data_IF_288745276237
#
_entry.id   IF_288745276237
#
_cell.length_a   1.000
_cell.length_b   1.000
_cell.length_c   1.000
_cell.angle_alpha   90.00
_cell.angle_beta   90.00
_cell.angle_gamma   90.00
#
_symmetry.space_group_name_H-M   'P 1'
#
loop_
_entity.id
_entity.type
_entity.pdbx_description
1 polymer ?
#
# COMPACT_ATOMS: atom_id res chain seq x y z
N UNK A 1 38.79 -19.22 -6.37
CA UNK A 1 38.21 -18.48 -7.84
C UNK A 1 37.26 -20.09 -7.57
N UNK A 2 36.18 -19.87 -7.37
CA UNK A 2 35.36 -21.14 -7.57
C UNK A 2 34.00 -19.99 -8.40
N UNK A 3 33.99 -20.38 -10.18
CA UNK A 3 33.18 -20.28 -11.02
C UNK A 3 32.48 -20.90 -10.47
N UNK A 4 31.27 -20.36 -10.60
CA UNK A 4 29.77 -21.36 -10.37
C UNK A 4 29.01 -20.44 -12.02
N UNK A 5 28.84 -21.31 -12.65
CA UNK A 5 28.24 -21.21 -14.11
C UNK A 5 27.16 -21.83 -13.54
N UNK A 6 26.02 -21.35 -12.72
CA UNK A 6 24.40 -21.54 -12.85
C UNK A 6 24.16 -22.02 -14.39
N UNK A 7 24.15 -23.24 -14.56
CA UNK A 7 23.50 -23.79 -16.04
C UNK A 7 22.01 -23.10 -15.38
N UNK A 8 21.76 -22.26 -17.25
CA UNK A 8 20.50 -21.94 -17.90
C UNK A 8 19.45 -23.10 -17.81
N UNK A 9 19.67 -23.89 -17.24
CA UNK A 9 18.87 -25.66 -18.04
C UNK A 9 17.25 -25.90 -17.36
N UNK A 10 16.54 -24.52 -16.92
CA UNK A 10 15.40 -24.32 -16.55
C UNK A 10 14.26 -23.75 -17.69
N UNK A 11 14.75 -23.46 -18.69
CA UNK A 11 14.07 -22.76 -19.49
C UNK A 11 13.62 -22.97 -20.61
N UNK A 12 13.52 -24.35 -20.58
CA UNK A 12 12.63 -25.28 -21.62
C UNK A 12 11.65 -25.92 -21.36
N UNK A 13 10.69 -25.45 -20.49
CA UNK A 13 9.31 -26.12 -19.83
C UNK A 13 8.55 -24.98 -19.64
N UNK A 14 8.72 -23.62 -20.40
CA UNK A 14 7.56 -22.39 -20.44
C UNK A 14 6.55 -23.26 -21.75
N UNK A 15 5.14 -23.12 -21.25
CA UNK A 15 4.21 -23.44 -22.30
C UNK A 15 4.57 -22.48 -23.90
N UNK A 16 4.47 -22.61 -24.89
CA UNK A 16 4.58 -22.13 -25.85
C UNK A 16 2.93 -21.30 -25.76
N UNK A 17 2.57 -20.36 -25.76
CA UNK A 17 1.30 -20.08 -25.97
C UNK A 17 1.38 -19.43 -26.76
N UNK A 18 0.73 -20.37 -27.58
CA UNK A 18 0.52 -20.03 -29.62
C UNK A 18 -0.56 -19.18 -29.15
N UNK A 19 0.06 -17.58 -29.51
CA UNK A 19 -0.62 -16.34 -29.83
C UNK A 19 -0.85 -16.42 -31.08
N UNK A 20 -1.80 -16.39 -31.88
CA UNK A 20 -2.34 -16.36 -33.57
C UNK A 20 -1.52 -15.13 -34.13
N UNK A 21 -0.75 -14.33 -33.44
CA UNK A 21 -0.39 -12.86 -33.62
C UNK A 21 0.79 -12.70 -32.78
N UNK A 22 1.72 -11.70 -32.60
CA UNK A 22 2.43 -10.73 -31.54
C UNK A 22 1.84 -9.83 -30.88
N UNK A 23 1.85 -10.17 -29.77
CA UNK A 23 0.98 -8.96 -29.09
C UNK A 23 1.70 -7.38 -29.03
N UNK A 24 0.36 -6.77 -29.06
CA UNK A 24 0.94 -5.12 -29.29
C UNK A 24 1.36 -4.45 -28.30
N UNK A 25 1.04 -4.93 -26.92
CA UNK A 25 1.64 -5.04 -25.21
C UNK A 25 1.81 -6.05 -24.33
N UNK A 26 2.59 -5.62 -23.84
CA UNK A 26 3.04 -6.23 -23.16
C UNK A 26 3.21 -6.13 -21.04
N UNK A 27 2.29 -6.55 -20.68
CA UNK A 27 2.26 -5.66 -18.82
C UNK A 27 3.18 -6.72 -18.19
N UNK A 28 3.21 -6.12 -17.58
CA UNK A 28 4.62 -7.24 -16.26
C UNK A 28 4.01 -6.14 -15.31
N UNK A 29 3.64 -7.59 -14.28
CA UNK A 29 3.51 -7.75 -13.13
C UNK A 29 1.75 -7.49 -13.16
N UNK A 30 1.11 -8.65 -12.53
CA UNK A 30 -0.22 -8.95 -11.67
C UNK A 30 -0.80 -8.49 -10.79
N UNK A 31 -0.27 -6.88 -10.14
CA UNK A 31 -0.61 -5.96 -9.56
C UNK A 31 -1.96 -5.51 -10.25
N UNK A 32 -2.96 -5.08 -8.94
CA UNK A 32 -3.57 -4.10 -9.09
C UNK A 32 -3.27 -2.72 -10.04
N UNK A 33 -2.39 -2.31 -10.34
CA UNK A 33 -2.12 -1.46 -11.36
C UNK A 33 -1.82 -2.30 -13.22
N UNK A 34 -1.18 -3.10 -12.98
CA UNK A 34 -1.12 -4.17 -14.01
C UNK A 34 -2.34 -4.89 -14.63
N UNK A 35 -3.03 -5.14 -13.56
CA UNK A 35 -4.66 -5.81 -14.13
C UNK A 35 -5.58 -4.96 -14.32
N UNK A 36 -5.57 -3.44 -13.81
CA UNK A 36 -6.29 -2.33 -14.62
C UNK A 36 -5.96 -1.71 -16.20
N UNK A 37 -4.34 -1.86 -15.86
CA UNK A 37 -4.31 -1.11 -17.25
C UNK A 37 -4.33 -2.43 -18.53
N UNK A 38 -4.23 -3.65 -18.19
CA UNK A 38 -4.49 -5.04 -19.03
C UNK A 38 -6.20 -4.74 -19.45
N UNK A 39 -7.21 -4.99 -18.67
CA UNK A 39 -8.75 -4.91 -19.16
C UNK A 39 -8.82 -3.02 -19.86
N UNK A 40 -7.96 -2.48 -19.35
CA UNK A 40 -8.49 -0.77 -19.88
C UNK A 40 -7.96 -1.55 -21.44
N UNK A 41 -6.54 -1.95 -21.63
CA UNK A 41 -6.05 -1.89 -23.43
C UNK A 41 -6.97 -2.81 -23.93
N UNK A 42 -7.28 -4.17 -23.02
CA UNK A 42 -8.31 -5.57 -23.87
C UNK A 42 -10.05 -4.75 -24.27
N UNK A 43 -10.08 -4.03 -23.35
CA UNK A 43 -11.52 -3.19 -23.75
C UNK A 43 -11.38 -2.21 -25.02
N UNK A 44 -10.27 -1.72 -25.21
CA UNK A 44 -9.78 -0.40 -26.50
C UNK A 44 -9.30 -1.42 -27.53
N UNK A 45 -9.54 -2.63 -27.32
CA UNK A 45 -9.35 -3.52 -29.05
C UNK A 45 -7.87 -3.87 -29.18
N UNK A 46 -6.89 -4.05 -28.14
CA UNK A 46 -5.62 -4.13 -28.17
C UNK A 46 -5.26 -5.84 -27.97
N UNK A 47 -4.54 -6.45 -28.59
CA UNK A 47 -3.57 -7.35 -28.83
C UNK A 47 -2.82 -7.11 -26.98
N UNK A 48 -2.87 -7.95 -25.91
CA UNK A 48 -2.56 -7.83 -24.92
C UNK A 48 -1.99 -8.89 -24.12
N UNK A 49 -0.56 -9.42 -23.30
CA UNK A 49 -0.53 -10.05 -22.73
C UNK A 49 0.24 -9.50 -21.33
N UNK A 50 -0.57 -9.78 -20.20
CA UNK A 50 -0.56 -9.39 -18.91
C UNK A 50 0.43 -10.71 -18.48
N UNK A 51 2.03 -11.04 -17.77
CA UNK A 51 2.48 -12.12 -17.42
C UNK A 51 2.81 -10.98 -15.59
N UNK A 52 2.60 -12.47 -15.30
CA UNK A 52 3.04 -12.34 -13.44
C UNK A 52 4.09 -13.11 -13.38
N UNK A 53 4.98 -12.79 -12.29
CA UNK A 53 6.21 -13.83 -11.58
C UNK A 53 5.37 -14.65 -10.74
N UNK A 54 4.49 -14.80 -9.96
CA UNK A 54 4.53 -15.49 -9.05
C UNK A 54 2.89 -16.04 -8.99
N UNK A 55 2.29 -17.14 -8.62
CA UNK A 55 1.45 -17.74 -8.91
C UNK A 55 0.18 -17.38 -8.51
N UNK A 56 0.06 -16.16 -7.98
CA UNK A 56 -1.29 -15.12 -7.60
C UNK A 56 -0.63 -13.97 -8.10
N UNK A 57 -2.69 -13.19 -8.60
CA UNK A 57 -2.33 -11.52 -8.66
C UNK A 57 -2.85 -11.46 -7.33
N UNK A 58 -2.74 -9.97 -7.83
CA UNK A 58 -2.94 -8.85 -7.07
C UNK A 58 -1.68 -7.87 -6.09
N UNK A 59 -0.47 -8.50 -6.64
CA UNK A 59 0.65 -8.10 -6.12
C UNK A 59 0.85 -7.87 -4.56
N UNK A 60 1.08 -6.50 -4.07
CA UNK A 60 0.87 -6.05 -2.99
C UNK A 60 -0.44 -6.05 -2.13
N UNK A 61 -1.60 -6.34 -2.45
CA UNK A 61 -2.75 -6.60 -2.13
C UNK A 61 -3.10 -7.97 -2.08
N UNK A 62 -2.89 -8.62 -1.08
CA UNK A 62 -3.16 -9.69 -0.48
C UNK A 62 -3.58 -10.25 0.92
N UNK A 63 -5.12 -11.11 0.57
CA UNK A 63 -5.19 -11.57 1.77
C UNK A 63 -5.00 -12.93 1.86
N UNK A 64 -4.30 -13.39 3.08
CA UNK A 64 -4.44 -14.92 3.87
C UNK A 64 -5.18 -15.33 4.76
N UNK A 65 -6.12 -16.48 4.04
CA UNK A 65 -6.95 -17.00 5.15
C UNK A 65 -6.30 -17.97 6.06
N UNK A 66 -5.22 -18.63 5.67
CA UNK A 66 -4.70 -19.67 6.32
C UNK A 66 -3.86 -19.66 7.90
N UNK A 67 -3.49 -18.91 7.53
CA UNK A 67 -2.66 -18.45 8.79
C UNK A 67 -3.05 -17.68 10.34
N UNK A 68 -4.07 -17.28 10.21
CA UNK A 68 -4.63 -16.64 11.59
C UNK A 68 -6.36 -17.24 11.59
N UNK A 69 -6.48 -17.83 10.36
CA UNK A 69 -7.71 -19.00 10.35
C UNK A 69 -8.53 -17.90 10.15
N UNK A 70 -8.54 -16.38 9.65
CA UNK A 70 -9.55 -15.34 9.37
C UNK A 70 -8.86 -14.76 8.11
N UNK A 71 -9.49 -14.10 7.71
CA UNK A 71 -8.98 -12.69 6.50
C UNK A 71 -8.22 -12.43 7.50
N UNK A 72 -6.73 -12.10 6.78
CA UNK A 72 -6.28 -11.03 7.39
C UNK A 72 -5.38 -10.72 6.11
N UNK A 73 -5.23 -9.08 5.65
CA UNK A 73 -4.57 -8.41 4.69
C UNK A 73 -3.12 -8.45 5.14
N UNK A 74 -1.91 -9.05 3.88
CA UNK A 74 -0.41 -9.27 4.39
C UNK A 74 0.41 -8.13 3.97
N UNK A 75 -0.90 -7.24 3.24
CA UNK A 75 -0.28 -5.72 2.29
C UNK A 75 -1.14 -4.95 2.66
N UNK A 76 -1.74 -4.41 1.35
CA UNK A 76 -2.67 -3.35 1.69
C UNK A 76 -4.13 -3.68 2.33
N UNK A 77 -4.73 -2.75 3.53
CA UNK A 77 -5.37 -3.13 3.59
C UNK A 77 -6.66 -1.71 4.06
N UNK A 78 -5.98 -0.80 3.68
CA UNK A 78 -6.77 0.70 4.22
C UNK A 78 -7.33 0.69 2.27
N UNK A 79 -8.62 1.04 2.57
CA UNK A 79 -9.41 1.40 1.76
C UNK A 79 -9.26 3.28 1.61
N UNK A 80 -8.77 4.02 1.12
CA UNK A 80 -8.32 5.37 1.06
C UNK A 80 -9.18 6.13 0.14
N UNK A 81 -10.33 7.16 0.49
CA UNK A 81 -10.81 8.09 -0.58
C UNK A 81 -11.92 6.93 -0.82
N UNK A 82 -12.99 6.79 -0.53
CA UNK A 82 -13.63 5.75 -0.50
C UNK A 82 -15.02 6.63 -1.82
N UNK A 83 -15.02 7.47 -1.64
CA UNK A 83 -16.22 8.48 -2.33
C UNK A 83 -15.39 8.10 -4.13
N UNK A 84 -14.21 7.86 -4.25
CA UNK A 84 -13.63 8.02 -5.32
C UNK A 84 -12.75 6.62 -6.19
N UNK A 85 -12.72 5.86 -4.41
CA UNK A 85 -11.79 4.41 -4.80
C UNK A 85 -12.71 3.62 -5.69
N UNK A 86 -11.63 3.39 -7.04
CA UNK A 86 -12.40 2.42 -7.81
C UNK A 86 -13.22 0.57 -7.06
N UNK A 87 -12.40 0.33 -6.32
CA UNK A 87 -12.51 -0.47 -5.22
C UNK A 87 -14.11 -0.59 -4.85
N UNK A 88 -14.64 0.33 -3.89
CA UNK A 88 -15.71 0.71 -3.58
C UNK A 88 -17.31 1.22 -4.29
N UNK A 89 -16.51 1.65 -5.13
CA UNK A 89 -17.37 1.62 -6.78
C UNK A 89 -17.57 0.40 -7.28
N UNK A 90 -16.80 -0.24 -7.29
CA UNK A 90 -16.97 -1.85 -7.96
C UNK A 90 -17.64 -2.31 -7.19
N UNK A 91 -17.82 -2.36 -6.06
CA UNK A 91 -18.59 -3.22 -4.83
C UNK A 91 -20.21 -2.29 -4.89
N UNK A 92 -20.17 -1.22 -4.63
CA UNK A 92 -21.24 -0.42 -4.91
C UNK A 92 -22.32 -0.83 -6.23
N UNK A 93 -21.22 -0.66 -7.62
CA UNK A 93 -22.29 -0.90 -8.69
C UNK A 93 -22.66 -2.80 -8.74
N UNK A 94 -22.16 -3.13 -8.48
CA UNK A 94 -22.26 -4.63 -8.69
C UNK A 94 -23.05 -5.31 -7.51
N UNK A 95 -23.43 -4.83 -6.65
CA UNK A 95 -23.85 -5.24 -5.61
C UNK A 95 -23.24 -6.70 -4.95
N UNK A 96 -21.87 -6.77 -5.03
CA UNK A 96 -20.82 -7.55 -4.64
C UNK A 96 -21.02 -8.68 -3.12
N UNK A 97 -21.82 -9.46 -3.11
CA UNK A 97 -22.23 -10.67 -2.06
C UNK A 97 -20.87 -10.67 -1.32
N UNK A 98 -20.91 -10.95 0.28
CA UNK A 98 -19.60 -12.02 1.11
C UNK A 98 -18.38 -10.84 1.04
N UNK A 99 -18.35 -9.60 0.66
CA UNK A 99 -17.81 -8.12 1.06
C UNK A 99 -18.61 -7.96 1.59
N UNK A 100 -17.70 -6.88 3.20
CA UNK A 100 -18.60 -5.94 3.70
C UNK A 100 -17.45 -4.91 3.80
N UNK A 101 -17.67 -3.58 3.67
CA UNK A 101 -17.19 -2.36 3.57
C UNK A 101 -17.30 -1.46 4.59
N UNK A 102 -16.33 -1.13 5.24
CA UNK A 102 -17.04 -0.14 6.61
C UNK A 102 -15.69 0.61 7.15
N UNK A 103 -16.49 1.69 7.90
CA UNK A 103 -15.46 2.83 7.94
C UNK A 103 -14.55 2.77 9.00
N UNK A 104 -13.85 2.77 9.00
CA UNK A 104 -12.63 2.91 10.07
C UNK A 104 -12.86 3.75 11.65
N UNK A 105 -12.81 3.65 12.17
CA UNK A 105 -13.17 4.23 13.17
C UNK A 105 -11.74 4.28 14.06
N UNK A 106 -11.07 5.20 13.64
CA UNK A 106 -9.90 5.32 14.16
C UNK A 106 -10.16 5.65 15.91
N UNK A 107 -9.56 4.57 16.81
CA UNK A 107 -9.17 4.65 18.21
C UNK A 107 -8.24 4.55 18.60
N UNK A 108 -7.39 5.80 18.46
CA UNK A 108 -5.69 6.08 18.43
C UNK A 108 -5.36 5.57 20.62
N UNK A 109 -5.01 5.21 20.83
CA UNK A 109 -4.71 4.44 22.19
C UNK A 109 -2.89 4.42 22.08
N UNK A 110 -2.79 5.62 23.10
CA UNK A 110 -1.25 5.71 23.66
C UNK A 110 -1.00 5.12 24.65
N UNK A 111 -0.14 3.64 24.90
CA UNK A 111 0.18 3.17 25.69
C UNK A 111 1.59 3.56 26.26
N UNK A 112 2.34 3.63 27.71
CA UNK A 112 3.49 3.10 28.50
C UNK A 112 3.27 2.04 28.73
N UNK A 113 4.33 1.04 28.39
CA UNK A 113 3.79 -0.05 29.20
C UNK A 113 2.46 -0.80 29.28
N UNK A 114 1.91 -1.10 30.27
CA UNK A 114 0.27 -1.41 30.25
C UNK A 114 -0.46 -0.47 30.51
N UNK A 115 0.32 0.87 31.02
CA UNK A 115 -1.09 2.03 30.89
C UNK A 115 -1.41 2.46 29.83
N UNK A 116 -2.50 2.68 29.80
CA UNK A 116 -3.54 3.77 28.58
C UNK A 116 -3.23 4.93 28.84
N UNK A 117 -3.14 5.87 28.71
CA UNK A 117 -2.67 7.52 28.15
C UNK A 117 -4.40 7.81 27.95
N UNK A 118 -4.95 8.30 29.05
CA UNK A 118 -6.10 9.21 28.58
C UNK A 118 -5.84 10.51 28.57
N UNK A 119 -6.51 11.20 27.78
CA UNK A 119 -6.10 12.75 27.33
C UNK A 119 -6.68 13.54 28.36
N UNK A 120 -5.94 14.43 29.08
CA UNK A 120 -5.03 15.23 28.31
C UNK A 120 -3.31 14.41 28.73
N UNK A 121 -3.38 13.25 29.14
CA UNK A 121 -1.74 12.08 29.40
C UNK A 121 -1.10 12.35 27.83
N UNK A 122 -1.58 12.08 26.95
CA UNK A 122 -1.25 12.08 25.66
C UNK A 122 -0.71 13.03 24.85
N UNK A 123 -0.94 14.27 25.12
CA UNK A 123 -0.90 15.18 24.45
C UNK A 123 0.35 15.42 24.43
N UNK A 124 1.53 15.10 24.94
CA UNK A 124 3.07 15.76 25.15
C UNK A 124 3.33 14.77 23.79
N UNK A 125 2.75 13.65 23.31
CA UNK A 125 3.18 12.94 22.07
C UNK A 125 2.82 14.00 20.94
N UNK A 126 1.34 14.26 21.42
CA UNK A 126 0.68 15.04 19.65
C UNK A 126 1.26 16.33 20.01
N UNK A 127 1.56 16.71 20.81
CA UNK A 127 1.99 18.61 20.80
C UNK A 127 3.67 18.06 20.12
N UNK A 128 4.58 16.56 20.42
CA UNK A 128 5.89 16.80 19.63
C UNK A 128 5.54 16.22 18.39
N UNK A 129 4.33 15.31 18.20
CA UNK A 129 4.53 15.08 16.48
C UNK A 129 3.57 15.85 15.57
N UNK A 130 3.09 17.45 16.42
CA UNK A 130 2.89 18.45 15.64
C UNK A 130 3.83 19.48 15.37
N UNK A 131 5.09 19.27 16.38
CA UNK A 131 6.24 20.09 16.40
C UNK A 131 6.89 19.70 15.08
N UNK A 132 7.25 19.14 15.11
CA UNK A 132 8.22 17.98 13.33
C UNK A 132 7.08 18.30 12.48
N UNK A 133 5.93 17.90 12.35
CA UNK A 133 5.03 18.24 11.16
C UNK A 133 5.69 19.62 10.75
N UNK A 134 5.23 20.40 11.73
CA UNK A 134 5.67 22.19 11.66
C UNK A 134 7.25 22.27 11.39
N UNK A 135 8.19 21.99 11.70
CA UNK A 135 9.28 22.19 10.61
C UNK A 135 9.49 21.46 9.62
N UNK A 136 8.81 20.19 9.13
CA UNK A 136 8.77 19.94 8.40
C UNK A 136 8.21 20.74 7.02
N UNK A 137 6.78 21.17 7.49
CA UNK A 137 5.90 22.27 6.39
C UNK A 137 6.65 23.70 6.28
N UNK A 138 7.86 23.62 7.45
CA UNK A 138 8.88 25.15 6.88
C UNK A 138 9.24 24.40 6.51
N UNK A 139 9.92 23.37 5.92
CA UNK A 139 11.25 23.28 4.98
C UNK A 139 10.54 22.20 3.36
N UNK A 140 9.20 22.61 3.38
CA UNK A 140 7.98 22.10 2.50
C UNK A 140 8.90 22.41 0.90
N UNK A 141 9.58 23.45 0.40
CA UNK A 141 9.74 24.00 -0.75
C UNK A 141 11.92 22.99 -0.60
N UNK A 142 12.32 22.65 0.26
CA UNK A 142 13.66 22.18 0.14
C UNK A 142 13.47 20.73 0.34
N UNK A 143 14.38 20.15 -0.71
CA UNK A 143 14.98 18.56 -1.09
C UNK A 143 15.71 18.43 0.18
N UNK A 144 15.20 18.40 1.53
CA UNK A 144 16.16 17.92 2.54
C UNK A 144 15.73 16.98 3.60
N UNK A 145 16.46 16.00 3.90
CA UNK A 145 16.20 15.35 5.15
C UNK A 145 15.46 15.67 6.16
N UNK A 146 14.02 15.19 7.04
CA UNK A 146 13.48 15.77 7.98
C UNK A 146 14.22 15.56 9.17
N UNK A 147 15.86 14.42 9.20
CA UNK A 147 16.34 15.08 10.50
C UNK A 147 17.66 15.91 10.07
N UNK A 148 17.30 16.76 9.03
CA UNK A 148 18.13 18.09 9.40
C UNK A 148 16.92 19.30 9.12
N UNK A 149 15.73 19.25 9.16
CA UNK A 149 14.43 20.02 9.32
C UNK A 149 14.56 20.49 10.86
N UNK A 150 14.22 18.83 11.58
CA UNK A 150 13.74 19.02 13.08
C UNK A 150 14.77 19.53 13.85
N UNK A 151 14.07 20.53 14.66
CA UNK A 151 14.66 21.37 15.46
C UNK A 151 15.07 20.77 17.12
N UNK A 152 14.37 20.52 17.65
CA UNK A 152 13.68 20.01 19.11
C UNK A 152 13.94 18.56 18.66
N UNK A 153 14.56 17.86 18.93
CA UNK A 153 15.13 16.81 19.46
C UNK A 153 15.27 16.05 20.80
N UNK A 154 14.99 16.81 21.91
CA UNK A 154 15.24 16.42 23.34
C UNK A 154 13.74 16.42 23.95
N UNK A 155 12.39 16.41 23.46
CA UNK A 155 11.83 15.54 23.83
C UNK A 155 11.76 13.94 24.43
N UNK A 156 10.99 13.96 25.45
CA UNK A 156 11.28 12.51 25.77
C UNK A 156 9.93 11.39 24.66
N UNK A 157 9.72 12.16 23.99
CA UNK A 157 8.53 11.60 22.95
C UNK A 157 8.93 11.50 21.40
N UNK A 158 10.09 12.47 21.51
CA UNK A 158 10.95 12.59 20.13
C UNK A 158 10.68 11.06 19.24
N UNK A 159 11.50 9.84 19.89
CA UNK A 159 11.56 8.97 18.91
C UNK A 159 10.04 8.12 19.01
N UNK A 160 9.28 8.57 19.68
CA UNK A 160 7.65 8.04 19.11
C UNK A 160 7.30 8.45 18.28
N UNK A 161 7.47 10.06 17.87
CA UNK A 161 6.92 10.67 17.08
C UNK A 161 7.66 10.53 15.72
N UNK A 162 8.87 10.59 16.24
CA UNK A 162 9.98 10.41 14.82
C UNK A 162 9.31 8.73 14.03
N UNK A 163 9.16 7.94 14.82
CA UNK A 163 8.63 6.44 14.67
C UNK A 163 7.39 6.74 13.85
N UNK A 164 6.41 7.42 14.36
CA UNK A 164 4.90 7.66 13.69
C UNK A 164 5.18 8.32 12.24
N UNK A 165 6.08 8.94 11.97
CA UNK A 165 5.64 10.03 10.93
C UNK A 165 6.88 9.57 10.12
N UNK A 166 7.58 8.45 10.77
CA UNK A 166 9.15 7.73 9.72
C UNK A 166 8.39 6.62 9.37
N UNK A 167 9.03 6.04 9.88
CA UNK A 167 9.13 4.25 9.79
C UNK A 167 7.39 4.12 9.06
N UNK A 168 6.59 4.18 10.48
CA UNK A 168 5.01 3.41 10.05
C UNK A 168 4.51 4.30 9.21
N UNK A 169 4.49 5.81 8.65
CA UNK A 169 3.71 6.19 7.80
C UNK A 169 4.39 6.14 6.47
N UNK A 170 5.17 6.60 6.33
CA UNK A 170 6.95 6.46 5.42
C UNK A 170 7.58 5.50 5.15
N UNK A 171 7.47 4.54 6.08
CA UNK A 171 8.43 3.19 5.70
C UNK A 171 10.07 3.04 5.36
N UNK A 172 10.00 4.39 5.85
CA UNK A 172 11.57 5.35 5.98
C UNK A 172 11.54 5.85 6.92
N UNK A 173 13.37 5.93 7.61
CA UNK A 173 13.59 6.46 8.60
C UNK A 173 14.14 8.07 8.23
N UNK A 174 14.06 9.02 8.91
CA UNK A 174 13.61 10.85 8.42
C UNK A 174 15.15 10.90 7.70
N UNK A 175 15.96 9.96 7.70
CA UNK A 175 17.27 10.42 6.98
C UNK A 175 17.12 9.92 5.38
N UNK A 176 15.81 9.35 4.97
CA UNK A 176 15.67 8.74 3.76
C UNK A 176 14.83 9.32 3.09
N UNK A 177 14.10 10.21 3.03
CA UNK A 177 12.79 11.03 2.79
C UNK A 177 13.11 12.19 2.78
N UNK A 178 12.40 13.14 1.76
CA UNK A 178 12.52 14.73 1.94
C UNK A 178 11.18 15.08 2.46
N UNK A 179 11.75 16.19 3.05
CA UNK A 179 10.45 17.51 3.38
C UNK A 179 9.50 17.61 2.37
N UNK A 180 10.27 18.30 1.25
CA UNK A 180 9.13 18.76 -0.03
C UNK A 180 8.70 17.48 -0.17
N UNK A 181 8.83 15.97 -0.66
CA UNK A 181 7.95 14.82 -1.00
C UNK A 181 7.32 14.95 0.12
N UNK A 182 7.15 15.08 1.25
CA UNK A 182 6.39 14.39 2.62
C UNK A 182 5.07 15.78 2.17
N UNK A 183 5.16 16.99 2.02
CA UNK A 183 4.84 17.70 1.70
C UNK A 183 3.51 17.83 0.93
N UNK A 184 4.35 17.04 -0.47
CA UNK A 184 3.73 17.09 -1.65
C UNK A 184 2.89 15.37 -1.44
N UNK A 185 2.99 14.90 -1.08
CA UNK A 185 1.70 13.44 -0.17
C UNK A 185 0.49 14.00 -0.14
N UNK A 186 -0.18 13.74 -1.07
CA UNK A 186 -1.89 13.35 -1.40
C UNK A 186 -2.44 12.72 0.30
N UNK A 187 -2.70 13.29 1.20
CA UNK A 187 -2.75 12.84 2.03
C UNK A 187 -4.73 12.35 1.69
N UNK A 188 -5.26 11.53 1.92
CA UNK A 188 -6.38 10.78 2.08
C UNK A 188 -7.66 11.91 2.85
N UNK A 189 -8.19 12.59 2.00
CA UNK A 189 -9.46 13.58 2.36
C UNK A 189 -10.57 12.93 3.28
N UNK A 190 -10.87 11.65 3.61
CA UNK A 190 -11.88 10.96 4.17
C UNK A 190 -11.05 9.79 4.61
N UNK A 191 -11.80 9.33 6.15
CA UNK A 191 -11.42 8.06 6.83
C UNK A 191 -11.10 7.10 5.87
N UNK A 192 -10.16 6.44 6.63
CA UNK A 192 -9.88 5.00 5.40
C UNK A 192 -11.27 3.85 5.74
N UNK A 193 -11.42 2.96 5.37
CA UNK A 193 -11.96 1.89 4.94
C UNK A 193 -11.47 0.58 4.86
N UNK A 194 -12.42 -0.50 5.71
CA UNK A 194 -11.60 -1.89 5.82
C UNK A 194 -12.95 -2.53 4.74
N UNK A 195 -11.92 -3.74 4.36
CA UNK A 195 -12.82 -4.77 4.04
C UNK A 195 -12.64 -6.44 5.08
N UNK A 196 -14.23 -6.34 5.61
CA UNK A 196 -14.05 -7.57 6.35
C UNK A 196 -12.98 -8.86 5.85
N UNK A 197 -13.69 -9.25 4.83
CA UNK A 197 -13.23 -9.97 3.83
C UNK A 197 -11.76 -10.18 3.56
N UNK A 198 -11.01 -9.38 3.61
CA UNK A 198 -9.91 -8.83 2.96
C UNK A 198 -10.21 -8.06 1.88
N UNK A 199 -9.34 -6.58 1.75
CA UNK A 199 -8.78 -5.93 0.67
C UNK A 199 -8.16 -6.48 -0.50
N UNK A 200 -7.26 -7.37 -0.47
CA UNK A 200 -6.53 -8.16 -1.21
C UNK A 200 -7.17 -9.33 -1.88
N UNK A 201 -8.46 -10.11 -1.46
CA UNK A 201 -9.67 -10.79 -1.42
C UNK A 201 -10.56 -9.67 -2.37
N UNK A 202 -11.03 -8.76 -1.96
CA UNK A 202 -11.78 -7.76 -3.24
C UNK A 202 -11.36 -7.21 -4.71
N UNK A 203 -9.92 -7.04 -4.10
CA UNK A 203 -8.70 -6.53 -5.76
C UNK A 203 -9.43 -8.10 -6.53
N UNK A 204 -8.85 -9.18 -5.95
CA UNK A 204 -8.64 -10.83 -6.24
C UNK A 204 -9.60 -10.85 -7.29
N UNK A 205 -10.97 -10.81 -6.58
CA UNK A 205 -12.47 -10.85 -6.98
C UNK A 205 -12.50 -9.89 -8.26
N UNK A 206 -12.50 -8.54 -8.20
CA UNK A 206 -12.56 -7.34 -9.18
C UNK A 206 -12.15 -8.40 -10.44
N UNK A 207 -10.61 -8.57 -10.57
CA UNK A 207 -9.90 -9.32 -11.27
C UNK A 207 -9.64 -10.57 -12.23
N UNK A 208 -11.14 -11.01 -11.15
CA UNK A 208 -10.59 -12.75 -11.66
C UNK A 208 -10.75 -12.99 -12.83
N UNK A 209 -11.46 -12.60 -13.81
CA UNK A 209 -11.53 -12.76 -15.47
C UNK A 209 -10.31 -11.80 -16.47
N UNK A 210 -9.28 -11.07 -15.53
CA UNK A 210 -8.14 -10.77 -16.55
C UNK A 210 -7.37 -11.65 -16.80
N UNK A 211 -7.09 -12.05 -17.89
CA UNK A 211 -5.90 -12.95 -18.72
C UNK A 211 -4.82 -12.75 -17.86
N UNK A 212 -3.88 -13.62 -17.15
CA UNK A 212 -2.33 -13.35 -16.58
C UNK A 212 -1.61 -14.51 -17.17
#
# INVERSE_FOLDING_TARGET
FISSILSVSALTSIPKISLASDPEVIVIGAGASGLAATEYLLQKGKSVICIEANNRIGGRCYTDNAFFGVPYDMGAHWITNHKTNPYVHYWNENNIEGFNLYEDKEYESVYVGNKKLISPEDKPLWDQYNSILKDIGRSSNKDIAPSEAVSNKSSEWYDTAHLIIGAYDMAKDFDHFSCMDWWNYLEPETNSWFCTEGYGALVKHRWKNVPV
#
